data_IF_650008185224
#
_entry.id   IF_650008185224
#
_cell.length_a   1.000
_cell.length_b   1.000
_cell.length_c   1.000
_cell.angle_alpha   90.00
_cell.angle_beta   90.00
_cell.angle_gamma   90.00
#
_symmetry.space_group_name_H-M   'P 1'
#
loop_
_entity.id
_entity.type
_entity.pdbx_description
1 polymer ?
#
# COMPACT_ATOMS: atom_id res chain seq x y z
N UNK A 1 -13.17 22.59 27.51
CA UNK A 1 -12.72 22.28 26.48
C UNK A 1 -12.36 20.57 26.58
N UNK A 2 -12.53 19.65 25.89
CA UNK A 2 -12.17 18.36 25.88
C UNK A 2 -11.21 18.34 25.54
N UNK A 3 -10.32 17.93 26.30
CA UNK A 3 -8.84 17.30 25.64
C UNK A 3 -9.11 16.42 24.28
N UNK A 4 -7.93 17.04 23.41
CA UNK A 4 -8.23 16.49 22.48
C UNK A 4 -7.45 15.09 22.39
N UNK A 5 -7.90 13.76 22.03
CA UNK A 5 -7.50 12.37 21.68
C UNK A 5 -6.06 12.21 21.31
N UNK A 6 -5.21 11.61 21.64
CA UNK A 6 -3.39 11.58 20.87
C UNK A 6 -3.83 9.76 20.64
N UNK A 7 -3.17 9.93 19.74
CA UNK A 7 -3.09 8.99 18.32
C UNK A 7 -1.55 8.32 17.97
N UNK A 8 -1.42 7.28 18.88
CA UNK A 8 0.18 7.06 18.54
C UNK A 8 -0.20 5.85 16.59
N UNK A 9 0.41 6.50 16.03
CA UNK A 9 0.68 5.80 14.44
C UNK A 9 2.08 4.91 14.50
N UNK A 10 2.36 3.20 13.99
CA UNK A 10 3.65 2.87 13.87
C UNK A 10 3.34 2.13 12.22
N UNK A 11 4.08 2.63 11.48
CA UNK A 11 3.77 1.78 10.13
C UNK A 11 5.35 2.08 9.65
N UNK A 12 5.71 1.09 8.91
CA UNK A 12 7.33 1.54 8.15
C UNK A 12 7.33 0.08 7.41
N UNK A 13 8.43 -0.33 6.69
CA UNK A 13 9.01 -1.55 5.93
C UNK A 13 8.62 -0.75 4.45
N UNK A 14 7.77 -0.63 3.99
CA UNK A 14 7.01 -0.20 2.89
C UNK A 14 5.89 0.79 2.62
N UNK A 15 6.04 0.97 1.14
CA UNK A 15 4.87 2.53 1.20
C UNK A 15 3.10 1.49 1.31
N UNK A 16 3.09 0.30 1.32
CA UNK A 16 2.01 -0.12 1.53
C UNK A 16 1.95 -0.35 2.55
N UNK A 17 2.41 -0.38 3.71
CA UNK A 17 2.39 -0.13 5.26
C UNK A 17 2.15 1.66 5.58
N UNK A 18 3.36 2.31 4.94
CA UNK A 18 3.35 3.76 5.45
C UNK A 18 2.06 4.99 5.01
N UNK A 19 1.86 4.59 3.94
CA UNK A 19 0.95 5.16 3.01
C UNK A 19 -0.59 5.21 3.40
N UNK A 20 -1.06 4.13 4.02
CA UNK A 20 -2.73 3.88 4.51
C UNK A 20 -2.32 5.08 5.98
N UNK A 21 -1.28 4.53 6.63
CA UNK A 21 -0.92 5.24 7.87
C UNK A 21 -0.65 6.34 8.05
N UNK A 22 -0.19 7.21 6.90
CA UNK A 22 -0.37 8.50 6.64
C UNK A 22 -1.93 9.43 6.23
N UNK A 23 -2.48 8.79 5.54
CA UNK A 23 -3.76 9.02 5.07
C UNK A 23 -4.82 8.99 5.73
N UNK A 24 -4.78 7.89 7.05
CA UNK A 24 -5.64 8.05 8.49
C UNK A 24 -5.18 8.91 9.08
N UNK A 25 -3.65 8.68 9.71
CA UNK A 25 -3.59 9.74 10.41
C UNK A 25 -4.22 11.27 10.26
N UNK A 26 -3.89 11.89 8.60
CA UNK A 26 -4.25 13.03 8.10
C UNK A 26 -5.51 13.25 8.26
N UNK A 27 -6.47 12.31 8.26
CA UNK A 27 -8.00 12.31 7.77
C UNK A 27 -8.38 12.65 9.78
N UNK A 28 -7.68 12.03 10.27
CA UNK A 28 -7.85 11.93 12.08
C UNK A 28 -7.58 13.67 12.16
N UNK A 29 -6.67 14.08 11.85
CA UNK A 29 -6.41 15.14 11.84
C UNK A 29 -7.08 16.67 11.35
N UNK A 30 -7.54 16.19 10.25
CA UNK A 30 -8.41 17.33 9.91
C UNK A 30 -9.79 17.53 9.95
N UNK A 31 -10.06 16.42 10.91
CA UNK A 31 -11.34 16.42 11.78
C UNK A 31 -11.19 17.25 13.20
N UNK A 32 -10.34 16.96 13.28
CA UNK A 32 -9.76 17.45 14.95
C UNK A 32 -9.90 16.74 15.75
N UNK A 33 -9.85 15.32 15.65
CA UNK A 33 -10.61 14.41 16.81
C UNK A 33 -9.59 14.27 17.07
N UNK A 34 -8.40 13.89 16.52
CA UNK A 34 -6.76 13.52 17.49
C UNK A 34 -5.74 13.99 17.17
N UNK A 35 -4.94 14.59 18.20
CA UNK A 35 -3.61 14.68 17.83
C UNK A 35 -2.70 13.31 17.40
N UNK A 36 -2.18 13.48 16.43
CA UNK A 36 -1.39 11.97 15.66
C UNK A 36 0.38 12.54 15.99
N UNK A 37 0.87 11.17 16.33
CA UNK A 37 2.04 10.83 16.39
C UNK A 37 2.45 9.50 15.57
N UNK A 38 4.08 9.89 15.10
CA UNK A 38 4.36 8.28 14.19
C UNK A 38 5.41 8.24 14.68
N UNK A 39 5.81 6.70 14.54
CA UNK A 39 6.97 5.36 14.90
C UNK A 39 7.01 5.33 13.32
N UNK A 40 8.27 5.09 12.71
CA UNK A 40 8.61 4.97 11.83
C UNK A 40 10.41 3.80 11.98
N UNK A 41 10.52 3.28 10.95
CA UNK A 41 11.81 3.14 11.02
C UNK A 41 13.09 3.24 10.29
N UNK A 42 14.20 3.00 10.49
CA UNK A 42 15.53 4.16 9.89
C UNK A 42 15.85 3.82 8.14
N UNK A 43 14.83 3.34 7.56
CA UNK A 43 15.51 2.67 6.00
C UNK A 43 15.45 3.93 5.07
N UNK A 44 15.58 4.59 4.01
CA UNK A 44 15.95 5.73 3.35
C UNK A 44 14.39 5.84 2.45
N UNK A 45 13.73 4.81 1.89
CA UNK A 45 12.57 4.56 1.68
C UNK A 45 11.53 5.04 2.78
N UNK A 46 11.46 4.82 4.28
CA UNK A 46 10.66 5.37 5.14
C UNK A 46 11.15 6.55 5.27
N UNK A 47 12.03 7.27 5.61
CA UNK A 47 12.54 8.60 5.36
C UNK A 47 11.45 9.74 4.06
N UNK A 48 12.06 8.70 3.32
CA UNK A 48 11.66 9.41 1.63
C UNK A 48 10.14 10.26 2.27
N UNK A 49 9.21 8.85 2.46
CA UNK A 49 7.78 8.88 2.29
C UNK A 49 7.42 9.85 3.30
N UNK A 50 7.99 9.96 4.39
CA UNK A 50 7.22 10.77 5.50
C UNK A 50 7.54 11.89 5.30
N UNK A 51 9.18 12.33 4.64
CA UNK A 51 9.91 13.51 4.24
C UNK A 51 8.87 14.49 3.21
N UNK A 52 8.11 13.68 2.05
CA UNK A 52 7.10 14.02 1.03
C UNK A 52 5.90 14.70 1.65
N UNK A 53 5.33 13.98 2.57
CA UNK A 53 4.38 14.11 3.29
C UNK A 53 4.31 15.19 4.95
N UNK A 54 5.44 15.92 5.13
CA UNK A 54 6.21 16.96 5.62
C UNK A 54 5.63 16.46 7.07
N UNK A 55 5.76 15.42 7.65
CA UNK A 55 5.74 14.64 8.55
C UNK A 55 7.13 14.53 9.37
N UNK A 56 7.30 14.36 10.63
CA UNK A 56 8.51 13.91 11.46
C UNK A 56 8.72 12.77 12.44
N UNK A 57 8.35 11.59 12.10
CA UNK A 57 8.38 10.28 13.05
C UNK A 57 9.24 10.28 13.57
N UNK A 58 9.02 9.55 14.96
CA UNK A 58 9.98 9.20 15.87
C UNK A 58 10.79 7.70 15.30
N UNK A 59 12.26 7.84 14.98
CA UNK A 59 12.27 6.76 14.41
C UNK A 59 12.89 6.13 15.61
N UNK A 60 12.66 4.57 14.86
CA UNK A 60 13.16 3.63 15.58
C UNK A 60 14.49 2.62 14.90
N UNK A 61 15.31 2.23 15.08
CA UNK A 61 16.82 1.88 14.93
C UNK A 61 16.79 0.27 14.52
N UNK A 62 15.31 -0.07 13.65
CA UNK A 62 15.22 -1.23 13.25
C UNK A 62 15.16 -1.22 11.86
N UNK A 63 15.99 -2.04 11.29
CA UNK A 63 15.63 -2.24 9.72
C UNK A 63 15.21 -3.45 9.03
N UNK A 64 14.67 -4.32 10.25
CA UNK A 64 14.17 -5.59 9.46
C UNK A 64 13.80 -6.68 11.18
N UNK A 65 13.60 -7.85 10.80
CA UNK A 65 13.17 -8.38 12.12
C UNK A 65 14.43 -9.56 12.22
N UNK A 66 14.65 -9.63 13.57
CA UNK A 66 15.67 -10.54 13.65
C UNK A 66 16.02 -12.33 13.36
N UNK A 67 14.28 -12.53 13.27
CA UNK A 67 14.03 -13.80 13.12
C UNK A 67 13.92 -13.87 11.46
N UNK A 68 14.59 -15.16 11.08
CA UNK A 68 14.54 -15.78 9.42
C UNK A 68 16.11 -14.98 9.16
N UNK A 69 16.64 -14.91 9.98
CA UNK A 69 18.37 -14.65 9.31
C UNK A 69 19.33 -15.25 9.48
N UNK A 70 20.05 -15.89 8.85
CA UNK A 70 21.03 -17.25 8.25
C UNK A 70 21.71 -16.57 9.38
N UNK A 71 22.55 -15.18 9.21
CA UNK A 71 23.74 -15.07 9.75
C UNK A 71 23.82 -15.29 11.08
N UNK A 72 24.55 -15.61 12.08
CA UNK A 72 24.56 -15.13 13.45
C UNK A 72 24.63 -13.50 14.02
N UNK A 73 25.57 -12.92 13.10
CA UNK A 73 26.46 -11.46 13.26
C UNK A 73 24.90 -10.63 13.09
N UNK A 74 24.33 -10.64 11.86
CA UNK A 74 23.29 -10.06 11.12
C UNK A 74 21.93 -10.01 12.71
N UNK A 75 21.73 -11.49 13.13
CA UNK A 75 20.76 -12.18 14.26
C UNK A 75 21.37 -11.25 15.46
N UNK A 76 22.29 -11.03 16.07
CA UNK A 76 22.42 -10.29 16.83
C UNK A 76 22.70 -9.07 16.72
N UNK A 77 23.21 -8.60 15.51
CA UNK A 77 23.16 -7.01 15.21
C UNK A 77 21.48 -6.25 15.21
N UNK A 78 20.70 -7.43 14.81
CA UNK A 78 18.96 -6.93 14.48
C UNK A 78 18.29 -6.99 16.21
N UNK A 79 19.04 -7.97 17.04
CA UNK A 79 18.58 -8.24 18.36
C UNK A 79 18.79 -7.15 19.07
N UNK A 80 19.73 -6.71 19.07
CA UNK A 80 20.53 -5.26 19.51
C UNK A 80 19.83 -3.79 18.61
N UNK A 81 19.48 -3.74 17.78
CA UNK A 81 18.99 -2.85 17.13
C UNK A 81 17.04 -3.01 17.94
N UNK A 82 16.69 -4.10 18.10
CA UNK A 82 14.94 -4.43 18.36
C UNK A 82 15.10 -3.87 20.30
N UNK A 83 16.31 -4.31 20.55
CA UNK A 83 16.05 -3.74 22.06
C UNK A 83 16.39 -2.15 22.66
N UNK A 84 17.46 -1.27 20.95
CA UNK A 84 17.29 0.20 21.41
C UNK A 84 16.07 0.51 20.74
N UNK A 85 14.81 0.29 20.13
CA UNK A 85 13.83 0.37 19.46
C UNK A 85 13.10 0.31 20.89
N UNK A 86 12.96 -0.72 21.57
CA UNK A 86 12.36 -0.90 22.31
C UNK A 86 12.27 0.38 23.34
N UNK A 87 13.21 0.57 23.63
CA UNK A 87 13.95 1.59 24.50
C UNK A 87 13.45 3.09 23.61
N UNK A 88 13.26 3.48 22.70
CA UNK A 88 13.28 4.52 22.04
C UNK A 88 11.36 4.48 21.99
N UNK A 89 10.94 3.50 21.62
CA UNK A 89 9.45 3.35 21.66
C UNK A 89 8.73 3.85 22.94
N UNK A 90 9.51 3.08 23.95
CA UNK A 90 9.24 3.42 25.56
C UNK A 90 9.00 4.88 25.61
N UNK A 91 10.46 5.83 25.76
CA UNK A 91 10.54 7.21 25.08
C UNK A 91 9.27 8.08 25.08
N UNK A 92 9.30 7.14 23.67
CA UNK A 92 8.26 7.73 23.10
C UNK A 92 6.86 8.12 23.50
N UNK A 93 6.79 6.88 23.55
CA UNK A 93 4.91 6.25 24.62
C UNK A 93 4.63 7.44 25.59
N UNK A 94 5.99 7.41 26.55
CA UNK A 94 6.17 8.17 27.84
C UNK A 94 5.74 9.37 27.70
N UNK A 95 5.97 9.96 26.37
CA UNK A 95 6.19 11.80 26.34
C UNK A 95 4.84 11.89 25.83
N UNK A 96 4.22 11.68 24.57
CA UNK A 96 2.85 11.34 23.65
C UNK A 96 1.93 10.83 24.62
N UNK A 97 2.39 9.98 25.75
CA UNK A 97 1.20 9.20 26.18
C UNK A 97 -0.50 9.12 25.75
N UNK A 98 -0.03 8.43 24.54
CA UNK A 98 -1.15 8.12 23.75
C UNK A 98 -2.31 7.37 24.42
N UNK A 99 -3.61 7.79 24.00
CA UNK A 99 -4.82 6.83 24.13
C UNK A 99 -4.91 6.11 23.46
N UNK A 100 -4.85 5.27 22.09
CA UNK A 100 -4.71 4.36 21.78
C UNK A 100 -3.42 4.22 20.92
N UNK A 101 -3.14 3.11 20.35
CA UNK A 101 -1.92 2.95 19.53
C UNK A 101 -2.46 2.21 18.04
N UNK A 102 -2.23 2.94 16.82
CA UNK A 102 -2.50 1.96 15.54
C UNK A 102 -1.26 1.13 14.83
N UNK A 103 -0.91 0.26 14.94
CA UNK A 103 -0.43 -0.24 14.00
C UNK A 103 -0.72 -0.79 12.68
N UNK A 104 0.17 -0.18 11.98
CA UNK A 104 0.11 -0.68 10.64
C UNK A 104 1.18 -1.81 10.02
N UNK A 105 1.23 -3.01 10.78
CA UNK A 105 2.06 -3.92 10.53
C UNK A 105 2.99 -3.76 10.38
N UNK A 106 4.11 -4.69 9.92
CA UNK A 106 5.59 -5.03 9.25
C UNK A 106 6.10 -4.75 11.09
N UNK A 107 7.75 -4.76 10.76
CA UNK A 107 8.57 -5.24 11.90
C UNK A 107 8.79 -3.92 12.93
N UNK A 108 7.88 -2.75 12.32
CA UNK A 108 8.33 -1.85 12.86
C UNK A 108 6.83 -1.44 14.21
N UNK A 109 5.92 -2.03 13.94
CA UNK A 109 5.15 -2.41 14.54
C UNK A 109 5.42 -3.43 16.06
N UNK A 110 6.46 -4.21 15.88
CA UNK A 110 6.70 -4.39 17.27
C UNK A 110 6.80 -3.93 18.35
N UNK A 111 7.95 -3.13 18.25
CA UNK A 111 8.36 -2.79 19.54
C UNK A 111 6.72 -1.68 20.16
N UNK A 112 6.39 -0.65 19.65
CA UNK A 112 5.11 -0.18 20.28
C UNK A 112 3.98 -1.44 20.70
N UNK A 113 3.66 -2.27 19.95
CA UNK A 113 3.36 -3.79 20.55
C UNK A 113 3.06 -4.05 21.70
N UNK A 114 4.89 -4.02 22.11
CA UNK A 114 5.10 -4.42 23.00
C UNK A 114 5.23 -3.79 24.43
N UNK A 115 5.45 -2.40 24.43
CA UNK A 115 5.03 -1.30 25.25
C UNK A 115 3.95 -0.99 25.48
N UNK A 116 3.16 -0.76 24.64
CA UNK A 116 1.64 -0.46 24.83
C UNK A 116 1.04 -1.62 25.73
N UNK A 117 1.32 -3.15 25.22
CA UNK A 117 0.30 -4.10 25.75
C UNK A 117 0.92 -3.93 27.42
N UNK A 118 2.69 -3.96 27.78
CA UNK A 118 2.90 -3.83 29.17
C UNK A 118 2.13 -2.65 29.78
N UNK A 119 1.78 -1.27 29.29
CA UNK A 119 1.04 -0.04 29.67
C UNK A 119 0.02 -0.40 29.80
N UNK A 120 -0.97 -1.29 28.95
CA UNK A 120 -1.95 -1.48 29.52
C UNK A 120 -2.60 -0.28 28.34
N UNK A 121 -2.06 0.03 27.53
CA UNK A 121 -2.80 0.94 26.13
C UNK A 121 -3.41 0.09 25.31
N UNK A 122 -4.84 1.01 24.96
CA UNK A 122 -5.48 -0.17 23.76
C UNK A 122 -4.42 0.22 22.34
N UNK A 123 -4.66 -1.33 21.72
CA UNK A 123 -3.99 -1.74 20.06
C UNK A 123 -4.89 -1.96 19.33
N UNK A 124 -5.01 -1.43 18.29
CA UNK A 124 -5.99 -1.51 16.66
C UNK A 124 -4.74 -1.87 15.91
N UNK A 125 -4.82 -2.64 15.25
CA UNK A 125 -3.33 -3.51 14.20
C UNK A 125 -4.51 -3.36 12.97
N UNK A 126 -3.92 -2.88 11.72
CA UNK A 126 -4.50 -2.77 10.47
C UNK A 126 -3.31 -3.45 9.96
N UNK A 127 -4.17 -4.77 9.05
CA UNK A 127 -3.59 -5.37 8.24
C UNK A 127 -4.25 -5.23 6.69
N UNK A 128 -2.92 -5.09 5.96
CA UNK A 128 -2.85 -4.20 4.77
C UNK A 128 -3.13 -5.65 3.37
N UNK A 129 -2.85 -6.63 3.77
CA UNK A 129 -3.01 -7.96 3.48
C UNK A 129 -4.22 -9.22 3.44
N UNK A 130 -4.43 -9.75 2.57
CA UNK A 130 -5.79 -10.67 2.94
C UNK A 130 -4.97 -12.10 4.05
N UNK A 131 -3.65 -12.02 4.20
CA UNK A 131 -3.16 -12.62 5.05
C UNK A 131 -2.20 -12.05 6.04
N UNK A 132 -2.42 -12.48 7.27
CA UNK A 132 -2.01 -11.88 8.35
C UNK A 132 -0.17 -11.89 8.61
N UNK A 133 0.10 -11.09 8.80
CA UNK A 133 1.51 -11.03 8.90
C UNK A 133 1.86 -11.44 10.49
N UNK A 134 3.21 -11.56 10.90
CA UNK A 134 4.22 -12.25 11.98
C UNK A 134 3.18 -11.42 13.25
N UNK A 135 3.10 -10.30 12.83
CA UNK A 135 3.43 -8.97 13.80
C UNK A 135 1.66 -9.40 14.47
N UNK A 136 0.93 -9.01 13.30
CA UNK A 136 -0.92 -9.05 13.30
C UNK A 136 -1.17 -10.23 14.09
N UNK A 137 -0.52 -11.35 13.87
CA UNK A 137 -0.96 -12.86 14.67
C UNK A 137 -0.41 -13.02 15.79
N UNK A 138 0.48 -11.83 16.27
CA UNK A 138 1.12 -12.01 17.71
C UNK A 138 -0.28 -10.83 18.21
N UNK A 139 -0.25 -9.82 17.70
CA UNK A 139 -1.21 -8.59 17.90
C UNK A 139 -2.96 -9.15 18.76
N UNK A 140 -2.92 -10.31 17.31
CA UNK A 140 -4.42 -11.05 17.75
C UNK A 140 -4.31 -11.67 19.07
N UNK A 141 -3.04 -12.46 19.14
CA UNK A 141 -3.08 -13.60 20.36
C UNK A 141 -2.97 -13.17 21.51
N UNK A 142 -2.82 -11.57 21.94
CA UNK A 142 -2.80 -10.78 22.86
C UNK A 142 -3.76 -9.75 22.68
N UNK A 143 -5.35 -10.36 21.92
CA UNK A 143 -6.00 -9.09 22.26
C UNK A 143 -6.23 -8.20 21.52
N UNK A 144 -5.22 -7.19 20.67
CA UNK A 144 -5.80 -6.33 19.89
C UNK A 144 -6.76 -6.06 19.15
N UNK A 145 -7.24 -5.00 19.09
CA UNK A 145 -8.30 -5.13 17.33
C UNK A 145 -7.72 -5.61 16.51
N UNK A 146 -8.23 -6.43 15.71
CA UNK A 146 -7.64 -6.90 14.21
C UNK A 146 -8.92 -6.01 13.09
N UNK A 147 -8.08 -4.57 12.27
CA UNK A 147 -8.84 -4.28 11.29
C UNK A 147 -8.51 -4.54 9.70
N UNK A 148 -9.02 -5.32 9.33
CA UNK A 148 -8.87 -5.91 7.82
C UNK A 148 -8.73 -4.94 6.98
N UNK A 149 -8.12 -4.86 5.86
CA UNK A 149 -8.23 -3.75 4.57
C UNK A 149 -8.76 -5.17 3.36
N UNK A 150 -9.16 -5.99 3.83
CA UNK A 150 -10.12 -7.22 2.61
C UNK A 150 -10.86 -7.92 4.05
N UNK A 151 -11.91 -8.54 3.23
CA UNK A 151 -13.21 -9.63 3.59
C UNK A 151 -12.13 -10.77 4.43
N UNK A 152 -10.94 -11.23 4.33
CA UNK A 152 -10.39 -12.22 4.55
C UNK A 152 -9.17 -11.33 5.43
N UNK A 153 -8.95 -12.05 6.12
CA UNK A 153 -7.61 -12.10 7.04
C UNK A 153 -6.86 -13.55 7.67
N UNK A 154 -6.71 -14.73 6.59
CA UNK A 154 -5.90 -15.56 7.23
C UNK A 154 -4.97 -15.72 7.89
N UNK A 155 -4.83 -16.55 9.14
CA UNK A 155 -4.41 -16.58 10.54
C UNK A 155 -4.09 -15.82 11.63
N UNK A 156 -5.61 -15.14 11.45
CA UNK A 156 -6.23 -14.78 13.08
C UNK A 156 -7.39 -15.14 12.79
N UNK A 157 -7.78 -15.43 14.02
CA UNK A 157 -9.31 -16.20 14.33
C UNK A 157 -10.27 -14.99 14.31
N UNK A 158 -9.82 -14.20 14.40
CA UNK A 158 -11.01 -12.75 14.39
C UNK A 158 -10.34 -11.47 13.91
N UNK A 159 -11.27 -10.44 12.91
CA UNK A 159 -11.35 -9.12 12.32
C UNK A 159 -11.92 -8.67 11.95
N UNK A 160 -12.48 -7.65 11.81
CA UNK A 160 -12.97 -6.43 11.38
C UNK A 160 -12.59 -5.81 9.95
N UNK A 161 -13.68 -6.52 9.05
CA UNK A 161 -13.25 -6.15 7.42
C UNK A 161 -13.52 -4.24 7.35
N UNK A 162 -12.81 -2.98 7.30
CA UNK A 162 -12.84 -2.01 7.46
C UNK A 162 -12.49 -1.45 5.80
N UNK A 163 -12.00 -1.91 5.02
CA UNK A 163 -10.79 -1.65 3.85
C UNK A 163 -9.63 -1.16 4.21
N UNK A 164 -9.08 -0.89 3.24
CA UNK A 164 -7.43 0.16 3.50
C UNK A 164 -7.51 1.40 3.38
N UNK A 165 -7.21 2.61 4.24
CA UNK A 165 -7.31 4.05 4.07
C UNK A 165 -6.25 4.13 3.07
N UNK A 166 -6.96 4.86 1.79
CA UNK A 166 -6.42 5.65 0.56
C UNK A 166 -7.04 6.55 0.86
N UNK A 167 -5.94 7.35 -0.46
CA UNK A 167 -6.13 8.71 -0.96
C UNK A 167 -7.66 8.58 -1.84
N UNK A 168 -8.62 9.96 -1.53
CA UNK A 168 -9.80 9.30 -2.33
C UNK A 168 -9.39 10.59 -3.66
N UNK A 169 -9.29 9.97 -4.52
CA UNK A 169 -10.01 10.83 -6.29
C UNK A 169 -10.13 11.78 -6.10
N UNK A 170 -9.47 12.86 -6.68
CA UNK A 170 -9.57 14.13 -6.85
C UNK A 170 -9.39 14.30 -8.50
N UNK A 171 -10.93 14.99 -8.14
CA UNK A 171 -11.17 15.22 -9.58
C UNK A 171 -10.53 16.34 -10.75
N UNK A 172 -9.35 15.91 -10.78
CA UNK A 172 -8.30 17.21 -11.45
C UNK A 172 -8.17 17.16 -12.92
N UNK A 173 -9.69 17.63 -13.37
CA UNK A 173 -10.16 17.69 -14.52
C UNK A 173 -9.12 18.94 -15.52
N UNK A 174 -8.73 19.44 -14.83
CA UNK A 174 -7.68 20.67 -15.92
C UNK A 174 -6.38 20.41 -15.63
N UNK A 175 -5.77 19.65 -14.40
CA UNK A 175 -4.18 19.08 -14.70
C UNK A 175 -4.55 18.14 -15.52
N UNK A 176 -5.21 16.88 -15.59
CA UNK A 176 -5.36 15.70 -16.05
C UNK A 176 -4.78 15.95 -17.69
N UNK A 177 -5.85 16.90 -18.29
CA UNK A 177 -5.72 17.74 -20.09
C UNK A 177 -3.89 17.99 -20.58
N UNK A 178 -3.38 18.86 -19.09
CA UNK A 178 -2.03 19.48 -19.07
C UNK A 178 -1.37 17.88 -18.72
N UNK A 179 -1.23 17.04 -17.97
CA UNK A 179 -0.36 15.71 -18.04
C UNK A 179 -0.21 15.24 -19.10
N UNK A 180 -1.68 14.99 -19.64
CA UNK A 180 -1.94 14.22 -21.07
C UNK A 180 -1.13 14.82 -22.13
N UNK A 181 -1.04 16.04 -22.01
CA UNK A 181 -0.64 16.83 -23.23
C UNK A 181 1.11 17.10 -23.00
N UNK A 182 2.03 17.37 -21.70
CA UNK A 182 3.11 16.59 -21.16
C UNK A 182 3.88 15.44 -21.72
N UNK A 183 2.70 14.17 -21.37
CA UNK A 183 3.00 13.04 -21.46
C UNK A 183 2.79 12.48 -23.07
N UNK A 184 2.44 13.31 -24.06
CA UNK A 184 2.07 13.61 -25.60
C UNK A 184 0.80 12.07 -25.66
N UNK A 185 0.08 11.94 -24.43
CA UNK A 185 -1.46 10.69 -24.79
C UNK A 185 -1.81 11.29 -25.42
N UNK A 186 -2.76 10.17 -26.62
CA UNK A 186 -3.64 10.42 -27.29
C UNK A 186 -5.10 10.91 -27.02
N UNK A 187 -5.49 12.21 -27.65
CA UNK A 187 -7.30 12.65 -27.34
C UNK A 187 -7.91 11.34 -27.62
N UNK A 188 -8.41 10.92 -26.83
CA UNK A 188 -9.22 9.64 -26.79
C UNK A 188 -8.34 7.90 -27.00
N UNK A 189 -7.43 8.06 -26.87
CA UNK A 189 -6.50 6.80 -26.97
C UNK A 189 -6.80 6.21 -25.23
N UNK A 190 -6.83 5.18 -25.33
CA UNK A 190 -6.52 4.04 -23.59
C UNK A 190 -5.62 4.27 -23.14
N UNK A 191 -5.05 4.46 -21.73
CA UNK A 191 -3.50 4.67 -21.33
C UNK A 191 -3.98 3.33 -20.46
N UNK A 192 -3.03 2.44 -20.51
CA UNK A 192 -2.48 1.32 -19.23
C UNK A 192 -1.55 1.56 -18.45
N UNK A 193 -1.90 1.92 -16.99
CA UNK A 193 -0.91 2.14 -16.10
C UNK A 193 0.06 0.77 -15.79
N UNK A 194 1.15 1.16 -15.81
CA UNK A 194 2.09 0.07 -15.32
C UNK A 194 2.83 0.30 -13.99
N UNK A 195 2.38 -0.34 -12.74
CA UNK A 195 2.74 -0.40 -11.03
C UNK A 195 3.17 -1.74 -10.54
N UNK A 196 4.93 -1.52 -10.63
CA UNK A 196 5.35 -2.73 -10.00
C UNK A 196 5.00 -2.28 -8.26
N UNK A 197 4.67 -1.50 -7.63
CA UNK A 197 4.46 -1.32 -6.27
C UNK A 197 5.97 -0.30 -5.89
N UNK A 198 6.07 0.16 -4.48
CA UNK A 198 7.12 0.74 -3.68
C UNK A 198 8.25 0.64 -4.04
N UNK A 199 8.63 -0.36 -4.49
CA UNK A 199 9.65 -1.47 -4.77
C UNK A 199 10.25 -1.88 -6.16
N UNK A 200 9.48 -1.54 -6.93
CA UNK A 200 9.39 -1.99 -8.42
C UNK A 200 9.45 -3.26 -8.54
N UNK A 201 9.62 -3.87 -9.82
CA UNK A 201 9.75 -5.07 -10.35
C UNK A 201 10.03 -4.95 -11.85
N UNK A 202 10.85 -5.28 -12.42
CA UNK A 202 11.52 -5.85 -13.02
C UNK A 202 11.18 -6.57 -14.10
N UNK A 203 10.50 -8.03 -13.64
CA UNK A 203 9.95 -9.00 -14.54
C UNK A 203 8.60 -8.35 -14.72
N UNK A 204 7.45 -7.94 -13.86
CA UNK A 204 6.79 -6.83 -13.97
C UNK A 204 6.49 -5.94 -15.59
N UNK A 205 7.79 -4.89 -15.22
CA UNK A 205 8.09 -4.24 -16.17
C UNK A 205 8.68 -4.81 -17.59
N UNK A 206 9.27 -5.91 -17.60
CA UNK A 206 9.67 -6.82 -18.99
C UNK A 206 8.36 -7.10 -19.47
N UNK A 207 7.51 -7.87 -18.98
CA UNK A 207 6.30 -8.57 -19.55
C UNK A 207 5.24 -7.34 -19.81
N UNK A 208 4.87 -6.59 -19.12
CA UNK A 208 4.70 -5.39 -19.77
C UNK A 208 4.90 -4.25 -21.14
N UNK A 209 6.15 -4.22 -21.03
CA UNK A 209 7.38 -3.68 -22.29
C UNK A 209 6.61 -5.00 -23.57
N UNK A 210 6.47 -6.10 -23.05
CA UNK A 210 6.81 -7.64 -24.47
C UNK A 210 4.91 -6.92 -24.98
N UNK A 211 3.86 -6.57 -23.93
CA UNK A 211 2.54 -6.40 -24.33
C UNK A 211 2.51 -5.24 -24.81
N UNK A 212 3.18 -4.39 -24.67
CA UNK A 212 3.15 -3.01 -24.93
C UNK A 212 3.23 -3.09 -26.44
N UNK A 213 4.82 -4.01 -26.86
CA UNK A 213 4.98 -3.77 -28.36
C UNK A 213 4.16 -4.70 -29.00
N UNK A 214 3.16 -6.03 -28.62
CA UNK A 214 2.31 -6.34 -29.31
C UNK A 214 1.12 -5.42 -29.86
N UNK A 215 0.63 -4.30 -29.26
CA UNK A 215 -0.42 -3.70 -29.51
C UNK A 215 0.08 -2.72 -30.25
N UNK A 216 1.01 -1.85 -30.30
CA UNK A 216 1.53 -1.37 -31.26
C UNK A 216 1.88 -1.87 -32.65
N UNK A 217 2.44 -2.94 -32.55
CA UNK A 217 2.59 -4.02 -34.08
C UNK A 217 1.33 -4.07 -34.26
N UNK A 218 0.10 -4.23 -33.59
CA UNK A 218 -1.52 -4.30 -34.28
C UNK A 218 -1.97 -2.94 -34.80
N UNK A 219 -0.79 -1.82 -34.33
CA UNK A 219 -1.75 -0.94 -34.40
C UNK A 219 -2.96 -0.25 -33.65
N UNK A 220 -2.78 -0.72 -32.61
CA UNK A 220 -3.78 -0.15 -31.24
C UNK A 220 -3.58 1.33 -30.99
N UNK A 221 -4.54 1.97 -30.71
CA UNK A 221 -4.28 3.70 -29.88
C UNK A 221 -4.41 3.55 -28.34
N UNK A 222 -3.35 2.72 -27.88
CA UNK A 222 -2.84 2.33 -26.56
C UNK A 222 -1.69 2.74 -26.16
N UNK A 223 -1.85 3.43 -24.64
CA UNK A 223 -0.02 4.00 -24.57
C UNK A 223 -0.19 3.60 -22.97
N UNK A 224 0.90 2.87 -22.73
CA UNK A 224 1.25 2.52 -21.62
C UNK A 224 2.16 3.37 -21.04
N UNK A 225 1.53 3.43 -19.77
CA UNK A 225 2.04 4.76 -18.53
C UNK A 225 2.91 4.04 -17.66
N UNK A 226 4.02 3.50 -17.46
CA UNK A 226 4.66 3.35 -16.53
C UNK A 226 5.42 4.20 -15.19
N UNK A 227 5.09 3.58 -14.05
CA UNK A 227 6.01 4.11 -13.27
C UNK A 227 7.17 3.57 -12.65
N UNK A 228 7.90 5.03 -12.47
CA UNK A 228 9.93 4.37 -12.67
C UNK A 228 10.42 5.20 -13.58
N UNK A 229 11.66 4.64 -13.24
CA UNK A 229 12.39 5.43 -14.72
C UNK A 229 12.55 4.75 -16.07
N UNK A 230 13.07 5.04 -16.85
CA UNK A 230 13.20 4.48 -18.04
C UNK A 230 14.51 3.25 -18.36
N UNK A 231 14.24 2.31 -18.57
CA UNK A 231 14.96 1.27 -18.87
C UNK A 231 16.56 2.02 -19.83
N UNK A 232 17.60 1.47 -19.53
CA UNK A 232 18.67 1.94 -20.63
C UNK A 232 18.26 0.82 -22.15
N UNK A 233 17.89 0.84 -22.02
CA UNK A 233 17.35 -0.14 -23.48
C UNK A 233 15.70 0.66 -24.35
N UNK A 234 16.20 0.87 -26.06
CA UNK A 234 15.04 1.20 -26.39
C UNK A 234 13.73 0.04 -26.26
N UNK A 235 12.32 0.98 -25.74
CA UNK A 235 11.12 0.82 -25.73
C UNK A 235 10.37 1.21 -26.57
N UNK A 236 8.88 0.64 -26.73
CA UNK A 236 8.14 0.69 -27.83
C UNK A 236 7.71 2.07 -28.18
N UNK A 237 7.29 2.44 -29.30
CA UNK A 237 6.48 4.01 -28.92
C UNK A 237 5.92 4.78 -28.38
N UNK A 238 4.73 3.59 -27.75
CA UNK A 238 3.90 3.75 -27.37
C UNK A 238 4.25 3.66 -26.18
N UNK A 239 5.62 3.77 -25.42
CA UNK A 239 5.43 3.87 -23.83
C UNK A 239 5.96 4.97 -23.51
N UNK A 240 5.78 5.33 -22.16
CA UNK A 240 5.75 6.63 -21.56
C UNK A 240 6.41 6.42 -19.84
N UNK A 241 6.84 7.01 -19.27
CA UNK A 241 7.68 7.25 -18.43
C UNK A 241 7.08 7.68 -17.58
N UNK A 242 6.58 7.82 -16.31
CA UNK A 242 6.45 8.71 -14.85
C UNK A 242 7.44 8.30 -13.58
N UNK A 243 8.41 9.06 -13.55
CA UNK A 243 9.25 8.73 -12.20
C UNK A 243 8.38 8.43 -11.10
N UNK A 244 9.31 8.06 -10.05
CA UNK A 244 8.87 7.46 -8.75
C UNK A 244 7.86 8.54 -8.12
N UNK A 245 6.69 8.20 -8.25
CA UNK A 245 6.01 9.25 -7.21
C UNK A 245 5.09 8.60 -5.53
N UNK A 246 5.17 9.70 -4.87
CA UNK A 246 3.99 9.11 -3.35
C UNK A 246 2.61 9.58 -3.33
N UNK A 247 2.41 10.82 -3.88
CA UNK A 247 1.15 11.19 -4.81
C UNK A 247 0.65 9.94 -5.71
N UNK A 248 -0.04 9.05 -5.63
CA UNK A 248 -0.81 8.42 -7.29
C UNK A 248 -1.42 8.94 -7.88
N UNK A 249 -2.25 9.90 -7.58
CA UNK A 249 -3.21 10.53 -7.74
C UNK A 249 -3.36 10.85 -9.61
N UNK A 250 -2.46 12.11 -9.42
CA UNK A 250 -1.94 12.18 -11.09
C UNK A 250 -1.71 10.85 -12.08
N UNK A 251 -1.24 9.93 -11.60
CA UNK A 251 -0.78 8.92 -12.29
C UNK A 251 -1.85 8.06 -12.25
N UNK A 252 -2.78 7.50 -11.28
CA UNK A 252 -4.08 7.16 -11.56
C UNK A 252 -5.45 7.70 -12.50
N UNK A 253 -5.27 9.26 -12.06
CA UNK A 253 -6.22 9.97 -13.11
C UNK A 253 -5.61 9.88 -14.20
N UNK A 254 -5.03 9.57 -15.32
CA UNK A 254 -4.40 9.18 -16.59
C UNK A 254 -4.80 7.92 -17.03
N UNK A 255 -5.08 6.97 -15.72
CA UNK A 255 -4.85 5.64 -16.41
C UNK A 255 -6.63 5.13 -17.02
N UNK A 256 -7.08 4.28 -17.71
CA UNK A 256 -8.28 3.30 -18.05
C UNK A 256 -8.00 2.26 -17.04
N UNK A 257 -6.91 1.26 -17.84
CA UNK A 257 -6.36 -0.03 -16.75
C UNK A 257 -5.47 -0.05 -16.16
N UNK A 258 -5.18 -0.70 -15.36
CA UNK A 258 -3.67 -1.08 -14.64
C UNK A 258 -3.32 -2.62 -14.77
N UNK A 259 -2.11 -2.57 -14.85
CA UNK A 259 -1.03 -3.75 -14.90
C UNK A 259 -0.38 -3.61 -13.32
N UNK A 260 -0.91 -4.41 -12.80
CA UNK A 260 0.24 -3.77 -11.09
C UNK A 260 0.45 -5.16 -10.26
N UNK A 261 1.40 -5.55 -9.80
CA UNK A 261 1.75 -6.54 -8.63
C UNK A 261 0.71 -6.16 -7.75
N UNK A 262 -0.07 -7.42 -7.22
CA UNK A 262 -1.13 -7.61 -6.20
C UNK A 262 -1.02 -7.02 -4.59
N UNK A 263 -0.54 -6.15 -4.09
CA UNK A 263 -0.29 -5.43 -2.86
C UNK A 263 -1.58 -4.84 -2.89
N UNK A 264 -1.74 -5.09 -0.94
CA UNK A 264 -3.11 -4.71 -0.70
C UNK A 264 -3.01 -3.06 -1.04
N UNK A 265 -2.34 -2.44 -0.60
CA UNK A 265 -2.40 -1.13 -0.77
C UNK A 265 -3.18 -0.86 -2.40
N UNK A 266 -2.12 -1.07 -3.33
CA UNK A 266 -2.45 -0.52 -4.64
C UNK A 266 -3.92 -1.03 -5.18
N UNK A 267 -4.46 -2.29 -4.77
CA UNK A 267 -5.34 -3.09 -5.20
C UNK A 267 -6.86 -2.08 -4.39
N UNK A 268 -6.44 -1.60 -3.40
CA UNK A 268 -7.71 -0.67 -2.31
C UNK A 268 -7.49 0.69 -3.56
N UNK A 269 -6.16 0.86 -4.05
CA UNK A 269 -6.53 2.71 -4.91
C UNK A 269 -7.10 2.04 -5.77
N UNK A 270 -6.79 1.11 -6.88
CA UNK A 270 -7.17 0.49 -8.06
C UNK A 270 -8.75 0.81 -8.07
N UNK A 271 -9.26 -0.21 -6.99
CA UNK A 271 -10.92 -0.15 -6.27
C UNK A 271 -11.39 1.22 -6.45
N UNK A 272 -10.55 1.78 -5.60
CA UNK A 272 -11.10 3.57 -4.92
C UNK A 272 -11.11 4.06 -5.72
N UNK A 273 -10.28 4.29 -7.22
CA UNK A 273 -10.46 4.62 -8.59
C UNK A 273 -11.51 4.35 -9.71
N UNK A 274 -12.13 3.46 -9.51
CA UNK A 274 -12.43 2.26 -10.49
C UNK A 274 -11.90 2.12 -11.28
N UNK A 275 -10.80 1.57 -11.49
CA UNK A 275 -9.77 1.48 -12.25
C UNK A 275 -9.89 0.12 -12.36
N UNK A 276 -10.14 -0.52 -13.41
CA UNK A 276 -9.88 -2.27 -13.45
C UNK A 276 -8.58 -2.39 -13.57
N UNK A 277 -8.06 -3.77 -13.06
CA UNK A 277 -6.85 -3.76 -13.34
C UNK A 277 -6.38 -5.65 -13.44
N UNK A 278 -5.19 -5.77 -14.23
CA UNK A 278 -4.83 -7.38 -14.53
C UNK A 278 -3.89 -7.25 -13.13
N UNK A 279 -4.26 -7.78 -11.91
CA UNK A 279 -3.51 -7.83 -10.77
C UNK A 279 -2.51 -9.02 -10.65
N UNK A 280 -1.42 -9.32 -10.93
CA UNK A 280 0.18 -10.21 -11.01
C UNK A 280 0.36 -10.41 -9.72
N UNK A 281 0.35 -11.61 -9.20
CA UNK A 281 1.08 -11.95 -7.77
C UNK A 281 2.22 -12.33 -8.12
N UNK A 282 2.86 -11.87 -6.89
CA UNK A 282 4.48 -12.99 -7.12
C UNK A 282 4.64 -13.47 -6.05
N UNK A 283 4.95 -14.71 -7.08
CA UNK A 283 4.76 -16.08 -6.36
C UNK A 283 5.26 -16.24 -5.41
N UNK A 284 6.58 -15.51 -5.32
CA UNK A 284 7.50 -15.24 -3.55
C UNK A 284 7.74 -14.52 -3.21
N UNK A 285 6.42 -14.20 -2.84
CA UNK A 285 5.59 -13.20 -1.83
C UNK A 285 5.92 -13.80 -0.66
N UNK A 286 5.97 -13.27 0.53
CA UNK A 286 5.74 -13.99 1.78
C UNK A 286 4.81 -13.95 2.17
N UNK A 287 4.20 -15.75 2.43
CA UNK A 287 3.17 -16.27 2.63
C UNK A 287 2.22 -16.20 1.64
N UNK A 288 2.34 -15.88 0.49
CA UNK A 288 1.65 -15.88 -0.40
C UNK A 288 0.24 -15.14 -0.62
N UNK A 289 0.78 -13.94 0.43
CA UNK A 289 -0.41 -12.74 0.52
C UNK A 289 -0.63 -11.78 -1.03
N UNK A 290 0.52 -11.93 -2.06
CA UNK A 290 -0.33 -11.26 -2.69
C UNK A 290 -1.35 -11.71 -3.55
N UNK A 291 -0.75 -13.59 -3.68
CA UNK A 291 -2.44 -14.10 -4.40
C UNK A 291 -3.68 -13.87 -3.40
N UNK A 292 -3.21 -14.13 -2.47
CA UNK A 292 -4.60 -14.17 -1.38
C UNK A 292 -5.16 -12.73 -1.73
N UNK A 293 -4.24 -11.71 -2.02
CA UNK A 293 -5.14 -10.08 -2.10
C UNK A 293 -5.72 -10.28 -3.56
N UNK A 294 -4.92 -10.96 -4.51
CA UNK A 294 -5.64 -10.84 -5.80
C UNK A 294 -6.97 -11.20 -6.18
N UNK A 295 -6.98 -12.61 -5.88
CA UNK A 295 -8.29 -12.98 -5.05
C UNK A 295 -9.50 -12.29 -5.02
N UNK A 296 -8.94 -11.47 -3.75
CA UNK A 296 -10.28 -10.55 -2.99
C UNK A 296 -10.22 -9.78 -3.31
N UNK A 297 -9.49 -8.99 -4.33
CA UNK A 297 -9.31 -8.11 -5.77
C UNK A 297 -10.69 -8.30 -6.58
N UNK A 298 -10.44 -9.50 -7.06
CA UNK A 298 -11.06 -9.51 -8.36
C UNK A 298 -12.45 -10.71 -7.68
N UNK A 299 -12.78 -10.93 -6.61
CA UNK A 299 -14.01 -11.52 -5.55
C UNK A 299 -14.95 -10.06 -5.63
N UNK A 300 -13.91 -8.74 -5.35
CA UNK A 300 -14.48 -7.38 -5.65
C UNK A 300 -14.99 -7.13 -6.72
N UNK A 301 -14.60 -7.27 -7.62
CA UNK A 301 -15.10 -7.16 -9.10
C UNK A 301 -14.22 -5.78 -9.28
N UNK A 302 -12.90 -6.16 -9.26
CA UNK A 302 -11.98 -5.13 -9.57
C UNK A 302 -11.29 -4.67 -10.56
N UNK A 303 -10.95 -6.61 -11.40
CA UNK A 303 -10.49 -6.87 -12.56
C UNK A 303 -10.60 -7.97 -12.52
N UNK A 304 -8.87 -8.47 -12.79
CA UNK A 304 -8.40 -10.63 -13.39
C UNK A 304 -7.16 -10.48 -12.88
N UNK A 305 -7.48 -11.83 -11.99
CA UNK A 305 -5.97 -12.03 -12.01
C UNK A 305 -5.19 -12.94 -13.00
N UNK A 306 -4.07 -12.72 -13.51
CA UNK A 306 -3.21 -13.31 -14.34
C UNK A 306 -1.70 -13.70 -13.74
N UNK A 307 -1.37 -14.59 -14.23
CA UNK A 307 -0.34 -15.55 -13.14
C UNK A 307 0.58 -15.82 -14.68
N UNK A 308 1.76 -15.71 -14.67
CA UNK A 308 2.81 -16.65 -15.52
C UNK A 308 2.68 -18.07 -15.24
N UNK A 309 1.95 -18.82 -16.67
CA UNK A 309 2.36 -20.05 -16.68
C UNK A 309 0.52 -20.24 -16.58
N UNK A 310 -0.54 -19.40 -16.40
CA UNK A 310 -1.52 -20.12 -16.73
C UNK A 310 -2.13 -20.05 -18.23
N UNK A 311 -0.95 -20.11 -19.36
CA UNK A 311 -1.43 -20.42 -20.98
C UNK A 311 -2.46 -19.25 -21.19
N UNK A 312 -2.92 -18.23 -20.77
CA UNK A 312 -3.38 -17.29 -21.16
C UNK A 312 -2.02 -16.05 -21.70
N UNK A 313 -1.77 -15.40 -22.40
CA UNK A 313 -1.18 -14.03 -23.04
C UNK A 313 -1.82 -12.79 -22.06
N UNK A 314 -0.85 -12.17 -21.39
CA UNK A 314 -1.17 -10.95 -20.71
C UNK A 314 -2.09 -9.94 -21.51
N UNK A 315 -2.04 -9.71 -23.18
CA UNK A 315 -2.36 -9.15 -24.12
C UNK A 315 -3.62 -9.19 -23.68
N UNK A 316 -4.64 -10.94 -23.82
CA UNK A 316 -5.58 -11.41 -23.85
C UNK A 316 -6.57 -11.09 -22.39
N UNK A 317 -5.54 -10.61 -21.19
CA UNK A 317 -6.30 -10.26 -19.82
C UNK A 317 -6.71 -8.75 -19.81
N UNK A 318 -5.68 -8.08 -20.64
CA UNK A 318 -5.40 -6.71 -21.06
C UNK A 318 -6.80 -6.25 -21.93
N UNK A 319 -6.98 -7.30 -22.95
CA UNK A 319 -7.59 -6.68 -23.53
C UNK A 319 -9.28 -6.97 -23.09
N UNK A 320 -9.36 -8.29 -22.40
CA UNK A 320 -10.61 -8.18 -21.99
C UNK A 320 -11.38 -7.11 -21.08
N UNK A 321 -10.44 -6.23 -20.22
CA UNK A 321 -10.88 -5.17 -19.35
C UNK A 321 -10.86 -3.81 -20.49
N UNK A 322 -10.11 -3.98 -21.41
CA UNK A 322 -10.22 -2.52 -22.36
C UNK A 322 -11.53 -2.60 -23.03
N UNK A 323 -12.08 -3.94 -23.12
CA UNK A 323 -13.02 -3.97 -23.65
C UNK A 323 -14.52 -3.15 -22.53
N UNK A 324 -14.05 -3.44 -21.74
CA UNK A 324 -15.03 -3.43 -20.46
C UNK A 324 -15.04 -1.44 -20.14
N UNK A 325 -15.92 -1.16 -19.23
CA UNK A 325 -16.47 0.03 -18.85
C UNK A 325 -15.46 0.25 -17.75
N UNK A 326 -15.18 1.34 -17.46
CA UNK A 326 -14.87 1.41 -15.92
C UNK A 326 -16.12 1.33 -14.99
N UNK A 327 -15.61 0.72 -13.82
CA UNK A 327 -16.85 0.29 -12.77
C UNK A 327 -16.92 1.92 -12.25
N UNK A 328 -17.95 2.47 -11.98
CA UNK A 328 -18.41 3.14 -10.88
C UNK A 328 -17.58 3.03 -9.82
N UNK A 329 -16.55 4.12 -9.03
CA UNK A 329 -15.89 3.79 -7.71
C UNK A 329 -17.48 4.00 -6.42
N UNK A 330 -18.39 3.95 -7.08
CA UNK A 330 -19.39 4.21 -5.90
C UNK A 330 -20.04 3.28 -4.59
N UNK A 331 -19.73 3.81 -3.56
CA UNK A 331 -20.25 2.97 -2.33
C UNK A 331 -19.27 2.09 -1.58
N UNK A 332 -18.25 2.16 -2.15
CA UNK A 332 -17.04 1.71 -0.99
C UNK A 332 -17.03 2.26 0.44
N UNK A 333 -17.22 1.61 1.48
CA UNK A 333 -17.52 2.19 2.85
C UNK A 333 -15.91 3.17 2.77
N UNK A 334 -16.08 4.28 3.69
CA UNK A 334 -14.71 5.03 3.90
C UNK A 334 -13.87 4.36 4.74
N UNK A 335 -12.88 3.51 4.62
CA UNK A 335 -12.10 2.98 5.25
C UNK A 335 -11.31 3.54 6.54
N UNK A 336 -11.68 4.55 6.24
CA UNK A 336 -11.02 5.50 7.56
C UNK A 336 -12.06 6.01 8.73
N UNK A 337 -13.30 5.92 8.08
CA UNK A 337 -14.67 6.27 8.89
C UNK A 337 -14.77 4.77 9.65
N UNK A 338 -14.76 3.56 8.98
CA UNK A 338 -14.44 2.72 9.80
C UNK A 338 -13.54 2.42 10.81
N UNK A 339 -12.25 2.22 10.20
CA UNK A 339 -11.34 2.19 11.65
C UNK A 339 -11.27 3.18 12.51
N UNK A 340 -11.79 4.43 12.53
CA UNK A 340 -12.03 5.19 13.42
C UNK A 340 -12.62 4.69 14.38
N UNK A 341 -14.11 4.33 13.93
CA UNK A 341 -15.20 3.69 14.71
C UNK A 341 -14.32 2.70 15.80
N UNK A 342 -13.47 1.77 15.24
CA UNK A 342 -12.46 0.66 16.28
C UNK A 342 -11.88 1.27 17.09
N UNK A 343 -11.50 3.12 17.65
CA UNK A 343 -10.91 3.18 18.76
C UNK A 343 -11.49 3.98 19.54
N UNK A 344 -11.34 3.80 20.86
CA UNK A 344 -11.61 4.37 21.87
C UNK A 344 -11.40 5.90 22.28
N UNK A 345 -11.73 6.68 21.23
CA UNK A 345 -11.58 7.88 21.23
C UNK A 345 -13.33 8.75 21.60
#
# INVERSE_FOLDING_TARGET
MLRRKRVLIAAGGTGGHILPAVVFGRWLEARHEASVSYLAGGRLLEREIYAYFGIEPQILPIEGSPLGVRSPVRMLLRSFALVKSLGTAARCICREKPDVCVLFGGYVSLPPLLICRNRRIPVVIHEQNAVAGRVTRLASRWGAVVASGWGACDGVPSFLPVGIPVRRPERLLPSRARERMALELPEGGRVVGVAGGSLGSRELAERALAAAASFEKNGDDIVFLFLGDPPEFAVPPNVRFVGRQWDMNPFYSLCDVLICRAGGSTLAEALRWGIPAVAVPWERAAGGHQERNARCFEEAGGGVVWREGDGEPLESALQKLLEGRRNAADGAPDACSALRALLPL
#
